data_IF_806638803771
#
_entry.id   IF_806638803771
#
_cell.length_a   1.000
_cell.length_b   1.000
_cell.length_c   1.000
_cell.angle_alpha   90.00
_cell.angle_beta   90.00
_cell.angle_gamma   90.00
#
_symmetry.space_group_name_H-M   'P 1'
#
loop_
_entity.id
_entity.type
_entity.pdbx_description
1 polymer ?
#
# COMPACT_ATOMS: atom_id res chain seq x y z
N UNK A 1 -1.86 1.34 16.53
CA UNK A 1 -2.14 0.61 15.63
C UNK A 1 -1.15 0.73 14.54
N UNK A 2 -0.83 0.01 13.58
CA UNK A 2 0.01 -0.19 12.71
C UNK A 2 -0.33 -0.63 10.61
N UNK A 3 0.01 0.19 9.74
CA UNK A 3 -0.84 0.14 8.66
C UNK A 3 0.40 -0.62 7.69
N UNK A 4 -0.06 -1.24 6.77
CA UNK A 4 0.81 -1.41 5.23
C UNK A 4 0.01 -1.86 4.38
N UNK A 5 0.62 -1.45 3.12
CA UNK A 5 -0.32 -1.62 1.86
C UNK A 5 0.33 -2.91 1.12
N UNK A 6 -0.57 -3.34 -0.08
CA UNK A 6 -0.39 -4.04 -0.87
C UNK A 6 -1.05 -4.08 -2.04
N UNK A 7 0.02 -4.10 -3.00
CA UNK A 7 -0.63 -4.53 -4.63
C UNK A 7 -0.49 -5.42 -5.00
N UNK A 8 -1.75 -5.49 -5.89
CA UNK A 8 -1.83 -7.25 -6.69
C UNK A 8 -1.88 -7.09 -7.88
N UNK A 9 -0.37 -7.18 -8.85
CA UNK A 9 0.30 -7.08 -9.81
C UNK A 9 -0.40 -8.48 -10.52
N UNK A 10 -1.09 -8.51 -11.69
CA UNK A 10 -1.28 -9.61 -12.60
C UNK A 10 -0.87 -9.72 -13.85
N UNK A 11 0.81 -9.72 -13.77
CA UNK A 11 1.57 -9.75 -14.73
C UNK A 11 2.10 -10.84 -14.65
N UNK A 12 2.46 -12.23 -15.40
CA UNK A 12 3.30 -13.21 -15.28
C UNK A 12 4.74 -13.05 -14.51
N UNK A 13 5.16 -13.45 -13.94
CA UNK A 13 4.28 -14.32 -12.79
C UNK A 13 3.92 -13.06 -11.53
N UNK A 14 2.00 -13.83 -11.18
CA UNK A 14 1.66 -12.97 -10.07
C UNK A 14 2.08 -13.04 -9.01
N UNK A 15 1.99 -11.73 -8.71
CA UNK A 15 2.57 -11.20 -7.41
C UNK A 15 2.27 -9.97 -6.70
N UNK A 16 2.15 -10.40 -4.88
CA UNK A 16 1.53 -9.48 -4.18
C UNK A 16 3.08 -8.27 -4.28
N UNK A 17 2.70 -6.82 -4.23
CA UNK A 17 3.79 -6.00 -3.66
C UNK A 17 3.30 -5.52 -2.07
N UNK A 18 4.99 -5.70 -1.33
CA UNK A 18 4.19 -5.17 0.13
C UNK A 18 4.96 -3.92 0.25
N UNK A 19 4.24 -3.18 0.71
CA UNK A 19 4.92 -1.68 1.35
C UNK A 19 4.10 -1.12 2.77
N UNK A 20 5.43 -0.96 3.55
CA UNK A 20 5.40 -0.93 4.78
C UNK A 20 6.91 0.45 5.50
N UNK A 21 5.87 1.61 5.60
CA UNK A 21 6.45 2.51 6.00
C UNK A 21 7.65 2.39 7.42
N UNK A 22 7.56 1.34 7.95
CA UNK A 22 8.55 1.07 9.23
C UNK A 22 9.27 0.16 9.20
N UNK A 23 9.28 -0.74 7.26
CA UNK A 23 10.49 -1.44 7.11
C UNK A 23 10.14 -3.15 7.69
N UNK A 24 8.78 -3.19 8.46
CA UNK A 24 8.12 -4.60 9.02
C UNK A 24 8.19 -5.18 8.02
N UNK A 25 8.48 -6.55 8.21
CA UNK A 25 8.01 -7.72 7.31
C UNK A 25 6.77 -7.94 6.87
N UNK A 26 5.81 -8.27 6.38
CA UNK A 26 4.57 -9.11 5.86
C UNK A 26 4.37 -10.01 7.10
N UNK A 27 3.71 -10.72 7.40
CA UNK A 27 2.49 -11.61 8.22
C UNK A 27 2.39 -12.93 6.73
N UNK A 28 2.98 -13.88 7.33
CA UNK A 28 2.84 -15.08 6.49
C UNK A 28 1.74 -15.15 6.21
N UNK A 29 -0.04 -14.70 6.92
CA UNK A 29 -0.94 -15.14 6.58
C UNK A 29 -1.35 -14.82 5.57
N UNK A 30 -0.87 -13.13 5.00
CA UNK A 30 -1.64 -12.28 3.92
C UNK A 30 -1.56 -13.40 2.57
N UNK A 31 -0.69 -13.77 2.38
CA UNK A 31 -0.35 -14.81 0.99
C UNK A 31 -1.58 -15.87 0.95
N UNK A 32 -2.30 -16.87 1.96
CA UNK A 32 -3.12 -17.55 1.86
C UNK A 32 -4.14 -16.89 2.03
N UNK A 33 -4.59 -16.36 2.55
CA UNK A 33 -5.40 -14.82 3.24
C UNK A 33 -5.78 -14.52 1.85
N UNK A 34 -5.17 -13.88 1.09
CA UNK A 34 -5.28 -13.21 -0.25
C UNK A 34 -5.66 -14.02 -1.49
N UNK A 35 -5.03 -15.30 -1.63
CA UNK A 35 -5.76 -16.67 -2.58
C UNK A 35 -7.02 -16.90 -2.14
N UNK A 36 -6.92 -16.93 -0.57
CA UNK A 36 -8.70 -17.35 -0.47
C UNK A 36 -9.18 -16.23 -0.94
N UNK A 37 -9.52 -15.11 -1.05
CA UNK A 37 -10.48 -13.82 -1.42
C UNK A 37 -10.71 -14.03 -2.86
N UNK A 38 -9.53 -13.99 -3.39
CA UNK A 38 -9.69 -14.20 -5.14
C UNK A 38 -10.40 -16.00 -5.32
N UNK A 39 -10.59 -16.60 -4.87
CA UNK A 39 -11.13 -17.84 -4.87
C UNK A 39 -12.82 -17.71 -5.17
N UNK A 40 -13.03 -18.34 -6.46
CA UNK A 40 -14.15 -18.15 -7.48
C UNK A 40 -14.27 -16.79 -8.22
N UNK A 41 -13.12 -15.98 -7.75
CA UNK A 41 -13.31 -14.40 -9.13
C UNK A 41 -12.39 -14.80 -10.23
N UNK A 42 -12.16 -16.20 -10.65
CA UNK A 42 -11.28 -16.27 -12.02
C UNK A 42 -9.95 -15.27 -11.87
N UNK A 43 -9.33 -14.92 -10.99
CA UNK A 43 -8.47 -14.56 -10.96
C UNK A 43 -6.95 -15.45 -10.43
N UNK A 44 -5.63 -15.24 -10.94
CA UNK A 44 -4.52 -16.26 -10.65
C UNK A 44 -3.90 -15.92 -9.12
N UNK A 45 -3.98 -16.74 -8.04
CA UNK A 45 -3.40 -16.59 -6.77
C UNK A 45 -2.10 -16.42 -6.94
N UNK A 46 -1.96 -15.04 -5.79
CA UNK A 46 -0.36 -14.66 -5.91
C UNK A 46 0.47 -15.60 -5.46
N UNK A 47 1.72 -15.79 -6.24
CA UNK A 47 3.09 -17.01 -5.75
C UNK A 47 3.43 -16.45 -4.70
N UNK A 48 3.72 -15.32 -4.45
CA UNK A 48 4.85 -14.79 -3.71
C UNK A 48 4.13 -13.43 -3.27
N UNK A 49 5.02 -12.78 -2.08
CA UNK A 49 5.19 -11.43 -1.60
C UNK A 49 6.79 -10.90 -1.82
N UNK A 50 6.57 -9.76 -2.57
CA UNK A 50 7.65 -9.29 -2.83
C UNK A 50 7.83 -7.76 -1.97
N UNK A 51 8.77 -7.48 -1.30
CA UNK A 51 9.15 -6.23 -0.21
C UNK A 51 9.41 -5.11 -1.43
N UNK A 52 8.56 -4.16 -1.31
CA UNK A 52 8.76 -3.13 -2.51
C UNK A 52 9.35 -1.87 -1.53
N UNK A 53 10.42 -1.73 -2.01
CA UNK A 53 11.72 -0.90 -1.24
C UNK A 53 11.03 0.45 -1.54
N UNK A 54 10.49 0.85 -2.22
CA UNK A 54 9.51 2.26 -2.94
C UNK A 54 8.87 2.87 -1.67
N UNK A 55 8.98 2.42 -0.45
CA UNK A 55 7.63 2.66 0.28
C UNK A 55 8.66 3.67 1.43
N UNK A 56 8.67 4.96 1.20
CA UNK A 56 9.15 6.07 2.23
C UNK A 56 9.11 5.72 3.87
N UNK A 57 10.27 5.45 4.39
CA UNK A 57 10.42 5.36 5.37
C UNK A 57 9.94 6.18 6.56
N UNK A 58 9.07 5.65 7.70
CA UNK A 58 8.52 6.92 8.68
C UNK A 58 9.80 7.45 9.56
N UNK A 59 10.11 8.40 9.91
CA UNK A 59 10.91 8.89 11.08
C UNK A 59 10.12 8.97 12.24
N UNK A 60 10.88 9.57 13.56
CA UNK A 60 10.56 9.42 14.93
C UNK A 60 9.82 9.97 15.29
N UNK A 61 9.44 10.66 14.65
CA UNK A 61 8.01 12.04 14.86
C UNK A 61 6.77 11.88 14.02
N UNK A 62 7.04 10.89 13.02
CA UNK A 62 6.24 11.18 11.60
C UNK A 62 4.83 9.53 11.81
N UNK A 63 3.98 10.20 12.43
CA UNK A 63 2.53 9.36 13.08
C UNK A 63 1.65 8.86 11.61
N UNK A 64 2.17 8.23 10.56
CA UNK A 64 1.41 8.14 9.26
C UNK A 64 1.52 6.99 8.35
N UNK A 65 1.73 5.90 9.37
CA UNK A 65 1.84 4.43 8.41
C UNK A 65 0.44 4.24 7.63
N UNK A 66 -0.62 4.62 8.10
CA UNK A 66 -1.48 4.84 7.12
C UNK A 66 -2.01 5.23 5.70
N UNK A 67 -1.09 6.72 6.26
CA UNK A 67 -1.05 7.50 4.87
C UNK A 67 0.10 7.12 3.82
N UNK A 68 0.89 7.07 4.55
CA UNK A 68 2.36 6.39 3.54
C UNK A 68 1.92 4.81 2.96
N UNK A 69 0.74 4.16 3.50
CA UNK A 69 -0.15 3.08 3.09
C UNK A 69 -0.49 3.39 1.38
N UNK A 70 -1.32 3.88 1.61
CA UNK A 70 -2.11 4.73 0.83
C UNK A 70 -1.76 5.56 -0.45
N UNK A 71 -0.30 5.94 -0.17
CA UNK A 71 0.06 6.59 -1.22
C UNK A 71 1.05 5.70 -1.56
N UNK A 72 2.04 4.66 -0.92
CA UNK A 72 2.32 3.07 -1.86
C UNK A 72 1.05 2.44 -2.47
N UNK A 73 -0.20 2.36 -2.52
CA UNK A 73 -0.81 2.09 -3.27
C UNK A 73 -1.40 2.96 -4.35
N UNK A 74 -1.66 3.85 -4.37
CA UNK A 74 -2.03 5.14 -5.13
C UNK A 74 -0.53 5.12 -6.38
N UNK A 75 0.62 4.87 -5.58
CA UNK A 75 1.99 5.40 -6.93
C UNK A 75 1.78 3.65 -7.40
N UNK A 76 1.59 2.86 -7.47
CA UNK A 76 1.33 1.64 -8.10
C UNK A 76 0.31 1.77 -8.88
N UNK A 77 -0.75 2.39 -8.85
CA UNK A 77 -1.91 2.63 -9.74
C UNK A 77 -1.64 3.48 -11.32
N UNK A 78 -0.95 3.98 -11.31
CA UNK A 78 -0.34 4.47 -12.55
C UNK A 78 -1.18 6.09 -12.47
N UNK A 79 -1.33 6.90 -10.88
CA UNK A 79 -2.34 7.87 -11.00
C UNK A 79 -1.15 8.78 -11.41
N UNK A 80 -1.02 9.59 -12.45
CA UNK A 80 -0.60 10.69 -12.85
C UNK A 80 -0.51 12.02 -11.86
N UNK A 81 0.87 11.86 -11.52
CA UNK A 81 1.64 13.46 -10.62
C UNK A 81 1.07 13.28 -9.44
N UNK A 82 0.70 11.78 -8.63
CA UNK A 82 0.84 11.63 -7.89
C UNK A 82 2.49 11.73 -6.90
N UNK A 83 2.63 12.61 -5.94
CA UNK A 83 3.85 12.92 -5.25
C UNK A 83 4.15 11.62 -4.71
N UNK A 84 5.89 10.82 -4.60
CA UNK A 84 6.12 10.16 -3.72
C UNK A 84 5.59 10.65 -1.59
N UNK A 85 5.10 10.13 -0.84
CA UNK A 85 4.78 10.19 0.38
C UNK A 85 6.42 10.57 1.44
N UNK A 86 6.35 11.39 1.96
CA UNK A 86 7.35 11.88 2.94
C UNK A 86 6.79 12.36 4.26
N UNK A 87 7.61 11.64 5.45
CA UNK A 87 7.47 12.12 7.11
C UNK A 87 6.55 13.79 6.72
N UNK A 88 7.34 14.68 6.40
CA UNK A 88 7.58 16.04 6.10
C UNK A 88 6.12 16.15 5.66
N UNK A 89 5.90 15.90 4.19
CA UNK A 89 4.51 15.24 3.04
C UNK A 89 3.21 15.31 4.35
N UNK A 90 3.74 14.49 4.93
CA UNK A 90 2.59 13.92 5.85
C UNK A 90 1.14 14.72 5.96
N UNK A 91 1.43 15.90 6.89
CA UNK A 91 0.04 16.95 6.59
C UNK A 91 -0.78 17.28 5.52
N UNK A 92 0.00 17.39 4.49
CA UNK A 92 -0.79 17.93 3.33
C UNK A 92 -1.34 16.81 2.81
N UNK A 93 -0.68 15.31 2.87
CA UNK A 93 -1.44 14.50 2.18
C UNK A 93 -2.51 13.95 3.24
N UNK A 94 -2.80 14.10 4.88
CA UNK A 94 -3.89 13.94 5.72
C UNK A 94 -4.76 14.52 5.07
N UNK A 95 -4.72 16.15 4.89
CA UNK A 95 -5.51 17.03 4.64
C UNK A 95 -6.31 16.57 3.16
N UNK A 96 -5.58 16.36 2.09
CA UNK A 96 -6.29 15.83 0.87
C UNK A 96 -6.99 14.65 1.09
N UNK A 97 -6.31 13.58 1.76
CA UNK A 97 -7.71 12.37 1.59
C UNK A 97 -8.83 12.78 2.40
N UNK A 98 -8.79 13.56 3.60
CA UNK A 98 -9.94 14.43 4.32
C UNK A 98 -10.72 15.22 3.37
N UNK A 99 -10.36 15.47 2.37
CA UNK A 99 -11.24 16.69 1.49
C UNK A 99 -11.60 15.81 0.46
N UNK A 100 -11.06 14.66 0.00
CA UNK A 100 -11.08 13.34 -1.27
C UNK A 100 -12.04 13.02 -0.23
N UNK A 101 -12.46 12.37 1.11
CA UNK A 101 -13.88 11.85 1.75
C UNK A 101 -14.92 12.48 1.84
N UNK A 102 -14.46 14.09 1.81
CA UNK A 102 -15.70 14.96 1.54
C UNK A 102 -16.07 14.94 0.61
N UNK A 103 -15.59 15.28 -0.59
CA UNK A 103 -15.93 14.89 -1.50
C UNK A 103 -16.74 14.22 -2.74
N UNK A 104 -16.27 12.92 -2.35
CA UNK A 104 -16.73 11.49 -2.68
C UNK A 104 -17.91 11.16 -1.91
N UNK A 105 -18.16 11.83 -0.38
CA UNK A 105 -19.47 11.53 0.41
C UNK A 105 -20.42 12.91 0.28
#
# INVERSE_FOLDING_TARGET
>A
NHFSGYRYETHSPVNLHHGDSMGRPTNNDILPSFGWLLEHTGHQAPRRILEDGITARQGPQSGSCGIAAVNFVTLGSGALNTAPWTDASSPAFRSKAIQDLVVYH
#
